data_IF_740330362570
#
_entry.id   IF_740330362570
#
_cell.length_a   1.000
_cell.length_b   1.000
_cell.length_c   1.000
_cell.angle_alpha   90.00
_cell.angle_beta   90.00
_cell.angle_gamma   90.00
#
_symmetry.space_group_name_H-M   'P 1'
#
loop_
_entity.id
_entity.type
_entity.pdbx_description
1 polymer ?
#
# COMPACT_ATOMS: atom_id res chain seq x y z
N UNK A 1 1.65 5.80 -1.75
CA UNK A 1 2.71 4.96 -1.58
C UNK A 1 3.91 5.45 -2.68
N UNK A 2 3.06 6.31 -4.54
CA UNK A 2 4.36 6.35 -4.84
C UNK A 2 5.00 7.70 -5.05
N UNK A 3 4.88 8.39 -3.97
CA UNK A 3 5.74 9.35 -3.71
C UNK A 3 7.06 9.09 -3.12
N UNK A 4 7.15 7.70 -2.77
CA UNK A 4 8.58 7.71 -1.96
C UNK A 4 9.43 7.10 -2.96
N UNK A 5 10.68 7.82 -2.49
CA UNK A 5 11.59 7.45 -3.64
C UNK A 5 12.27 5.75 -3.41
N UNK A 6 11.60 5.00 -2.29
CA UNK A 6 11.84 3.52 -1.75
C UNK A 6 11.06 3.16 -0.98
N UNK A 7 10.75 1.87 -0.62
CA UNK A 7 9.94 1.24 0.11
C UNK A 7 10.41 1.13 1.23
N UNK A 8 12.01 0.94 1.01
CA UNK A 8 12.72 0.55 2.86
C UNK A 8 12.33 1.05 3.73
N UNK A 9 11.75 2.20 4.24
CA UNK A 9 10.98 2.99 5.18
C UNK A 9 9.66 2.31 5.75
N UNK A 10 8.76 1.64 4.76
CA UNK A 10 7.62 1.05 5.38
C UNK A 10 8.39 -0.76 5.31
N UNK A 11 8.81 -1.13 4.56
CA UNK A 11 9.64 -2.21 4.85
C UNK A 11 10.09 -2.82 6.23
N UNK A 12 10.71 -1.37 6.54
CA UNK A 12 11.61 -1.34 7.76
C UNK A 12 10.75 -1.50 9.33
N UNK A 13 9.53 -0.89 8.85
CA UNK A 13 8.79 -0.77 10.05
C UNK A 13 7.63 -2.04 9.93
N UNK A 14 7.32 -2.43 8.55
CA UNK A 14 6.58 -4.01 8.72
C UNK A 14 7.68 -5.25 9.12
N UNK A 15 9.11 -4.83 8.85
CA UNK A 15 9.77 -5.91 9.48
C UNK A 15 9.77 -5.91 10.66
N UNK A 16 9.92 -4.51 11.60
CA UNK A 16 9.73 -5.06 13.28
C UNK A 16 8.64 -5.38 13.60
N UNK A 17 7.60 -4.68 13.19
CA UNK A 17 6.27 -5.50 13.48
C UNK A 17 6.36 -6.69 13.35
N UNK A 18 6.78 -7.25 12.56
CA UNK A 18 6.43 -8.75 12.38
C UNK A 18 7.30 -9.80 13.17
N UNK A 19 8.06 -8.97 14.07
CA UNK A 19 8.57 -9.47 15.57
C UNK A 19 7.63 -9.80 16.54
N UNK A 20 6.06 -9.13 16.45
CA UNK A 20 5.36 -8.81 17.95
C UNK A 20 4.49 -10.00 17.12
N UNK A 21 4.24 -10.31 16.14
CA UNK A 21 2.88 -11.18 15.78
C UNK A 21 3.60 -12.26 14.77
N UNK A 22 2.73 -13.50 15.19
CA UNK A 22 3.37 -14.83 15.19
C UNK A 22 3.11 -15.40 13.59
N UNK A 23 1.45 -14.85 12.87
CA UNK A 23 1.53 -14.71 11.42
C UNK A 23 2.43 -13.64 10.76
N UNK A 24 2.91 -14.27 9.13
CA UNK A 24 3.38 -13.23 8.26
C UNK A 24 2.61 -12.16 8.33
N UNK A 25 2.96 -10.87 7.70
CA UNK A 25 2.25 -9.73 7.97
C UNK A 25 2.52 -9.79 5.81
N UNK A 26 0.96 -9.72 5.33
CA UNK A 26 1.47 -9.63 4.29
C UNK A 26 2.00 -8.31 3.35
N UNK A 27 3.15 -7.60 3.25
CA UNK A 27 3.73 -6.54 2.84
C UNK A 27 3.68 -6.22 1.34
N UNK A 28 2.85 -5.51 0.96
CA UNK A 28 2.75 -4.57 -0.14
C UNK A 28 3.82 -4.17 -0.64
N UNK A 29 5.32 -3.98 -1.85
CA UNK A 29 5.90 -2.84 -2.26
C UNK A 29 5.39 -2.12 -3.28
N UNK A 30 5.85 -0.61 -3.29
CA UNK A 30 5.47 0.07 -4.73
C UNK A 30 6.35 0.69 -4.78
N UNK A 31 6.82 0.93 -6.31
CA UNK A 31 7.71 1.87 -6.81
C UNK A 31 7.46 2.60 -7.78
N UNK A 32 8.29 3.81 -8.25
CA UNK A 32 7.93 4.66 -9.01
C UNK A 32 8.83 4.75 -10.09
N UNK A 33 9.12 4.10 -11.25
CA UNK A 33 10.15 4.69 -12.02
C UNK A 33 10.39 5.90 -12.60
N UNK A 34 9.21 7.01 -12.67
CA UNK A 34 9.71 8.48 -12.79
C UNK A 34 11.00 8.99 -11.70
N UNK A 35 11.01 8.51 -10.50
CA UNK A 35 12.17 8.81 -9.38
C UNK A 35 13.43 8.30 -9.96
N UNK A 36 13.44 7.58 -10.64
CA UNK A 36 14.95 7.10 -11.32
C UNK A 36 15.31 7.72 -12.88
N UNK A 37 16.55 8.00 -13.20
CA UNK A 37 16.88 8.91 -14.36
C UNK A 37 16.20 8.23 -15.49
N UNK A 38 16.61 6.79 -15.19
CA UNK A 38 16.33 6.30 -16.89
C UNK A 38 14.80 5.46 -16.75
N UNK A 39 14.17 5.68 -15.85
CA UNK A 39 12.42 5.59 -15.48
C UNK A 39 12.35 3.95 -15.50
N UNK A 40 13.52 3.28 -15.16
CA UNK A 40 13.78 1.95 -14.73
C UNK A 40 13.70 1.73 -13.18
N UNK A 41 13.19 0.72 -12.47
CA UNK A 41 13.42 -0.34 -11.12
C UNK A 41 15.01 -0.55 -11.62
N UNK A 42 16.22 -0.79 -11.33
CA UNK A 42 17.44 -1.20 -11.22
C UNK A 42 17.32 -2.62 -10.12
N UNK A 43 17.35 -3.59 -10.97
CA UNK A 43 17.14 -4.66 -10.00
C UNK A 43 17.71 -4.58 -9.08
N UNK A 44 19.25 -4.53 -9.02
CA UNK A 44 19.70 -4.15 -7.76
C UNK A 44 19.08 -3.83 -6.41
N UNK A 45 18.31 -2.69 -6.48
CA UNK A 45 17.37 -2.09 -5.74
C UNK A 45 16.28 -2.61 -5.10
N UNK A 46 15.75 -3.36 -6.14
CA UNK A 46 14.62 -4.83 -5.58
C UNK A 46 15.39 -5.58 -4.43
N UNK A 47 16.37 -6.03 -5.14
CA UNK A 47 17.28 -7.30 -4.56
C UNK A 47 17.88 -6.84 -2.94
N UNK A 48 18.10 -5.62 -2.96
CA UNK A 48 18.78 -4.78 -1.72
C UNK A 48 17.33 -4.94 -0.99
N UNK A 49 16.29 -4.24 -1.36
CA UNK A 49 14.94 -4.20 -0.42
C UNK A 49 14.51 -5.65 0.03
N UNK A 50 14.54 -6.57 -0.91
CA UNK A 50 13.98 -7.73 -0.22
C UNK A 50 15.10 -8.69 0.94
N UNK A 51 16.25 -8.02 0.43
CA UNK A 51 17.48 -8.98 1.39
C UNK A 51 17.55 -8.23 2.86
N UNK A 52 17.19 -6.79 2.44
CA UNK A 52 17.19 -5.99 3.79
C UNK A 52 16.09 -6.24 4.81
N UNK A 53 14.81 -6.36 3.97
CA UNK A 53 13.92 -6.54 4.62
C UNK A 53 13.68 -7.96 5.27
N UNK A 54 14.34 -9.14 4.77
CA UNK A 54 14.43 -10.76 5.14
C UNK A 54 15.22 -10.26 6.20
N UNK A 55 16.33 -9.92 6.16
CA UNK A 55 17.66 -9.67 7.66
C UNK A 55 16.68 -9.57 8.59
N UNK A 56 15.77 -8.00 8.44
CA UNK A 56 15.42 -7.15 9.47
C UNK A 56 14.27 -8.27 9.90
N UNK A 57 13.80 -9.56 9.86
CA UNK A 57 13.01 -10.44 10.23
C UNK A 57 11.27 -10.18 8.99
N UNK A 58 11.45 -9.49 7.83
CA UNK A 58 10.56 -9.49 7.35
C UNK A 58 9.74 -11.38 6.87
N UNK A 59 8.99 -11.91 6.76
CA UNK A 59 8.79 -13.24 6.09
C UNK A 59 7.90 -13.48 5.14
N UNK A 60 7.32 -12.30 4.53
CA UNK A 60 6.29 -12.20 3.39
C UNK A 60 6.37 -11.18 2.64
N UNK A 61 6.61 -10.76 1.65
CA UNK A 61 5.94 -9.79 0.40
C UNK A 61 4.97 -10.57 -0.38
N UNK A 62 3.78 -9.58 -0.62
CA UNK A 62 2.79 -9.90 -1.32
C UNK A 62 2.60 -9.49 -2.69
N UNK A 63 2.20 -8.75 -2.93
CA UNK A 63 2.39 -7.49 -4.14
C UNK A 63 3.48 -6.93 -4.67
N UNK A 64 3.90 -6.75 -5.47
CA UNK A 64 4.50 -6.07 -5.79
C UNK A 64 4.30 -5.09 -7.23
N UNK A 65 3.77 -3.40 -6.61
CA UNK A 65 3.43 -2.75 -7.70
C UNK A 65 4.37 -1.43 -8.38
N UNK A 66 3.65 -1.06 -9.02
CA UNK A 66 4.91 -0.42 -10.28
C UNK A 66 3.83 0.86 -10.74
N UNK A 67 4.45 2.01 -10.27
CA UNK A 67 3.49 3.29 -11.25
C UNK A 67 3.98 2.95 -12.74
N UNK A 68 2.87 2.79 -13.68
CA UNK A 68 2.76 2.75 -14.84
C UNK A 68 2.82 4.35 -15.61
N UNK A 69 2.27 5.44 -14.80
CA UNK A 69 2.17 6.34 -15.02
C UNK A 69 0.85 6.63 -15.86
N UNK A 70 -0.05 5.95 -15.91
CA UNK A 70 -1.39 6.19 -15.95
C UNK A 70 -1.96 6.83 -14.72
N UNK A 71 -1.80 8.23 -14.56
CA UNK A 71 -2.67 9.44 -14.53
C UNK A 71 -3.83 9.09 -14.64
N UNK A 72 -4.84 8.23 -13.86
CA UNK A 72 -6.59 8.59 -14.45
C UNK A 72 -6.13 9.98 -14.02
N UNK A 73 -6.67 10.48 -14.75
CA UNK A 73 -7.54 11.71 -15.07
C UNK A 73 -8.89 11.59 -14.29
N UNK A 74 -8.80 10.62 -13.10
CA UNK A 74 -10.02 10.99 -12.51
C UNK A 74 -10.24 12.94 -11.99
N UNK A 75 -11.29 13.28 -12.70
CA UNK A 75 -11.88 14.26 -12.72
C UNK A 75 -12.72 14.11 -11.51
N UNK A 76 -12.41 14.45 -10.66
CA UNK A 76 -12.89 14.42 -9.39
C UNK A 76 -14.04 14.60 -9.41
N UNK A 77 -15.44 14.12 -9.65
CA UNK A 77 -16.76 14.67 -9.51
C UNK A 77 -16.54 15.63 -8.41
N UNK A 78 -17.33 16.47 -8.96
CA UNK A 78 -17.34 18.07 -8.07
C UNK A 78 -19.06 17.94 -7.88
N UNK A 79 -18.62 17.04 -6.64
CA UNK A 79 -20.34 16.80 -5.89
C UNK A 79 -19.68 17.57 -4.55
N UNK A 80 -20.35 19.00 -4.87
CA UNK A 80 -20.46 19.40 -3.35
C UNK A 80 -21.38 18.84 -2.41
N UNK A 81 -20.62 18.40 -1.43
CA UNK A 81 -21.25 17.53 -0.45
C UNK A 81 -22.53 18.70 0.42
N UNK A 82 -23.49 18.46 -0.44
CA UNK A 82 -24.74 19.34 0.72
C UNK A 82 -25.17 18.05 1.30
N UNK A 83 -24.59 18.93 2.53
CA UNK A 83 -25.08 18.21 3.52
C UNK A 83 -26.69 17.68 3.80
N UNK A 84 -26.94 16.24 3.05
CA UNK A 84 -28.43 15.83 3.45
C UNK A 84 -28.45 15.37 4.51
N UNK A 85 -28.58 16.18 5.70
CA UNK A 85 -29.50 14.72 6.91
C UNK A 85 -30.32 13.94 7.02
N UNK A 86 -29.43 12.94 6.35
CA UNK A 86 -30.03 11.69 6.31
C UNK A 86 -30.70 10.97 7.42
N UNK A 87 -31.67 11.59 7.82
CA UNK A 87 -32.31 10.76 8.77
C UNK A 87 -32.12 9.15 8.93
N UNK A 88 -31.77 8.77 10.00
CA UNK A 88 -30.76 7.15 10.47
C UNK A 88 -32.56 6.28 10.49
N UNK A 89 -32.54 6.07 8.97
CA UNK A 89 -33.27 5.25 8.39
C UNK A 89 -32.84 3.91 9.63
N UNK A 90 -33.52 3.40 10.97
CA UNK A 90 -33.14 2.10 11.67
C UNK A 90 -33.68 0.77 10.93
N UNK A 91 -33.12 0.77 9.72
CA UNK A 91 -33.16 -0.58 8.88
C UNK A 91 -32.34 -1.96 10.20
N UNK A 92 -33.08 -2.80 10.12
CA UNK A 92 -32.72 -3.92 10.64
C UNK A 92 -31.76 -5.02 9.99
N UNK A 93 -30.91 -4.24 10.15
CA UNK A 93 -29.79 -5.74 9.82
C UNK A 93 -29.82 -7.17 9.62
N UNK A 94 -30.93 -7.66 8.87
CA UNK A 94 -31.29 -9.14 8.68
C UNK A 94 -30.30 -10.05 8.80
N UNK A 95 -28.66 -9.48 8.63
CA UNK A 95 -27.68 -10.67 9.10
C UNK A 95 -26.71 -11.01 10.18
N UNK A 96 -27.50 -10.53 11.21
CA UNK A 96 -27.67 -10.53 12.40
C UNK A 96 -28.15 -11.32 13.42
N UNK A 97 -29.25 -11.97 12.80
CA UNK A 97 -30.13 -12.85 13.44
C UNK A 97 -28.96 -14.65 13.42
N UNK A 98 -28.47 -15.10 14.40
CA UNK A 98 -28.28 -16.09 14.48
C UNK A 98 -29.21 -17.37 15.22
#
# INVERSE_FOLDING_TARGET
>A
CYDQKSPQGYLSICAVLQKYVDQGISVNTSYNPQHSVDEKIPMSELLTDLITFYKYGGKQLYYFNTFDGATDEVEEPSHPYVGQDDELDEGECESCVL
#
